data_IF_284874327674
#
_entry.id   IF_284874327674
#
_cell.length_a   1.000
_cell.length_b   1.000
_cell.length_c   1.000
_cell.angle_alpha   90.00
_cell.angle_beta   90.00
_cell.angle_gamma   90.00
#
_symmetry.space_group_name_H-M   'P 1'
#
loop_
_entity.id
_entity.type
_entity.pdbx_description
1 polymer ?
#
# COMPACT_ATOMS: atom_id res chain seq x y z
N UNK A 1 -30.07 -17.11 -58.83
CA UNK A 1 -30.62 -15.72 -59.89
C UNK A 1 -31.67 -14.68 -59.17
N UNK A 2 -30.84 -13.42 -58.78
CA UNK A 2 -31.51 -12.25 -58.79
C UNK A 2 -30.21 -11.78 -58.14
N UNK A 3 -29.71 -10.14 -59.50
CA UNK A 3 -28.45 -9.30 -59.16
C UNK A 3 -29.69 -8.27 -58.73
N UNK A 4 -28.69 -7.44 -57.71
CA UNK A 4 -29.38 -6.06 -57.12
C UNK A 4 -28.24 -4.87 -57.57
N UNK A 5 -28.27 -3.70 -58.24
CA UNK A 5 -26.75 -3.08 -58.63
C UNK A 5 -27.08 -2.24 -57.48
N UNK A 6 -25.33 -1.23 -57.31
CA UNK A 6 -25.14 -0.52 -56.69
C UNK A 6 -25.58 1.06 -56.96
N UNK A 7 -25.48 1.86 -56.26
CA UNK A 7 -26.24 3.40 -55.90
C UNK A 7 -25.08 4.29 -55.96
N UNK A 8 -25.17 5.20 -57.11
CA UNK A 8 -24.04 6.00 -56.92
C UNK A 8 -23.20 7.29 -55.92
N UNK A 9 -22.83 8.13 -56.07
CA UNK A 9 -22.11 8.96 -54.92
C UNK A 9 -22.78 10.13 -55.45
N UNK A 10 -23.36 10.90 -54.52
CA UNK A 10 -23.99 12.31 -54.69
C UNK A 10 -22.82 13.26 -53.84
N UNK A 11 -22.70 14.06 -55.00
CA UNK A 11 -21.56 15.49 -54.97
C UNK A 11 -22.05 16.65 -54.58
N UNK A 12 -22.08 17.31 -53.51
CA UNK A 12 -22.70 18.72 -53.47
C UNK A 12 -21.50 19.48 -52.49
N UNK A 13 -20.65 19.91 -53.20
CA UNK A 13 -19.45 21.66 -52.81
C UNK A 13 -21.00 22.34 -52.95
N UNK A 14 -20.64 23.02 -51.72
CA UNK A 14 -21.23 24.41 -51.43
C UNK A 14 -19.85 25.33 -50.89
N UNK A 15 -19.35 25.89 -51.15
CA UNK A 15 -17.97 26.95 -50.66
C UNK A 15 -19.22 28.12 -50.43
N UNK A 16 -18.35 28.20 -49.17
CA UNK A 16 -19.67 30.22 -48.72
C UNK A 16 -17.61 30.60 -48.51
N UNK A 17 -17.01 31.35 -49.12
CA UNK A 17 -16.39 32.31 -48.56
C UNK A 17 -17.22 33.35 -47.77
N UNK A 18 -16.24 33.80 -47.12
CA UNK A 18 -16.48 35.03 -45.83
C UNK A 18 -15.41 35.33 -45.23
N UNK A 19 -14.76 36.59 -45.79
CA UNK A 19 -13.44 37.00 -44.90
C UNK A 19 -14.26 37.96 -43.71
N UNK A 20 -13.44 37.93 -42.72
CA UNK A 20 -13.43 38.67 -41.82
C UNK A 20 -12.16 39.40 -41.02
N UNK A 21 -11.39 40.14 -41.20
CA UNK A 21 -10.35 41.36 -40.95
C UNK A 21 -9.62 40.26 -39.78
N UNK A 22 -8.50 40.40 -39.88
CA UNK A 22 -7.91 40.90 -38.29
C UNK A 22 -7.54 41.87 -37.65
N UNK A 23 -8.32 41.54 -36.39
CA UNK A 23 -7.90 42.95 -34.94
C UNK A 23 -6.43 41.97 -34.19
N UNK A 24 -5.29 42.43 -34.54
CA UNK A 24 -4.52 41.63 -33.91
C UNK A 24 -4.44 43.17 -32.41
N UNK A 25 -4.66 42.73 -31.23
CA UNK A 25 -4.84 43.50 -30.28
C UNK A 25 -3.20 43.11 -29.50
N UNK A 26 -2.18 43.50 -29.71
CA UNK A 26 -1.04 44.12 -28.71
C UNK A 26 -1.17 44.71 -27.31
N UNK A 27 -1.15 43.34 -26.31
CA UNK A 27 -0.86 43.93 -25.07
C UNK A 27 0.42 43.91 -24.68
N UNK A 28 1.64 45.05 -25.07
CA UNK A 28 2.51 45.30 -24.12
C UNK A 28 2.17 44.99 -22.89
N UNK A 29 2.66 43.90 -22.39
CA UNK A 29 3.05 43.91 -20.96
C UNK A 29 4.75 44.40 -20.27
N UNK A 30 4.43 45.38 -19.88
CA UNK A 30 5.83 45.70 -19.39
C UNK A 30 6.46 45.10 -18.35
N UNK A 31 7.83 45.19 -18.49
CA UNK A 31 8.30 44.24 -17.56
C UNK A 31 9.36 45.35 -16.98
N UNK A 32 8.89 45.25 -15.50
CA UNK A 32 9.64 46.29 -14.83
C UNK A 32 10.68 45.72 -13.83
N UNK A 33 12.02 45.19 -14.54
CA UNK A 33 13.00 44.91 -14.30
C UNK A 33 13.34 45.83 -12.36
N UNK A 34 13.26 45.60 -11.83
CA UNK A 34 13.91 45.41 -10.31
C UNK A 34 15.07 44.88 -10.54
N UNK A 35 15.95 45.34 -10.21
CA UNK A 35 17.43 45.24 -10.53
C UNK A 35 17.89 44.75 -8.71
N UNK A 36 17.65 43.36 -8.48
CA UNK A 36 18.29 43.21 -6.99
C UNK A 36 19.52 43.02 -7.36
N UNK A 37 20.30 43.76 -6.29
CA UNK A 37 21.55 43.84 -5.78
C UNK A 37 22.22 42.70 -5.73
N UNK A 38 22.95 41.57 -5.83
CA UNK A 38 23.43 40.67 -5.49
C UNK A 38 24.54 41.29 -4.36
N UNK A 39 24.32 40.86 -3.17
CA UNK A 39 25.20 40.95 -1.88
C UNK A 39 25.62 39.39 -1.91
N UNK A 40 27.05 39.67 -1.36
CA UNK A 40 28.16 38.60 -1.08
C UNK A 40 27.28 37.02 -0.51
N UNK A 41 27.14 36.17 -1.33
CA UNK A 41 26.72 34.51 -0.90
C UNK A 41 27.67 34.39 0.55
N UNK A 42 26.80 34.50 1.80
CA UNK A 42 27.07 33.61 3.11
C UNK A 42 27.41 32.88 3.07
N UNK A 43 27.94 32.24 3.72
CA UNK A 43 27.64 30.70 3.77
C UNK A 43 26.96 30.01 3.53
N UNK A 44 26.27 28.79 2.75
CA UNK A 44 25.09 27.77 3.89
C UNK A 44 25.65 27.16 4.90
N UNK A 45 25.72 27.43 5.47
CA UNK A 45 26.10 26.45 7.16
C UNK A 45 24.76 25.28 6.83
N UNK A 46 25.54 24.33 6.66
CA UNK A 46 24.75 22.92 6.93
C UNK A 46 24.03 23.24 7.78
N UNK A 47 22.54 23.11 7.96
CA UNK A 47 22.04 23.07 9.35
C UNK A 47 22.04 21.25 9.61
N UNK A 48 22.84 21.11 10.25
CA UNK A 48 23.21 19.58 10.54
C UNK A 48 21.79 19.31 11.51
N UNK A 49 21.11 18.70 11.16
CA UNK A 49 19.32 17.97 11.46
C UNK A 49 19.86 17.69 12.83
N UNK A 50 19.28 18.72 13.75
CA UNK A 50 18.90 18.45 14.73
C UNK A 50 18.46 17.41 15.40
N UNK A 51 19.06 16.29 16.13
CA UNK A 51 18.46 15.09 16.89
C UNK A 51 17.74 15.43 18.00
N UNK A 52 16.48 15.60 17.35
CA UNK A 52 15.73 15.58 18.53
C UNK A 52 15.47 13.79 19.25
N UNK A 53 16.38 13.99 20.22
CA UNK A 53 16.78 13.12 21.45
C UNK A 53 15.51 13.23 22.27
N UNK A 54 14.54 12.85 21.88
CA UNK A 54 13.61 12.34 22.92
C UNK A 54 14.22 11.52 23.88
N UNK A 55 14.56 11.89 25.21
CA UNK A 55 14.81 11.41 26.83
C UNK A 55 13.79 10.09 26.87
N UNK A 56 13.83 9.08 26.22
CA UNK A 56 12.72 8.15 26.00
C UNK A 56 13.39 7.15 27.34
N UNK A 57 13.14 7.38 28.52
CA UNK A 57 13.23 6.77 29.80
C UNK A 57 12.33 5.56 29.83
N UNK A 58 12.74 4.40 29.22
CA UNK A 58 12.62 2.98 28.97
C UNK A 58 12.42 2.30 30.63
N UNK A 59 11.26 2.37 30.77
CA UNK A 59 10.86 1.19 32.26
C UNK A 59 11.43 0.17 31.85
N UNK A 60 12.92 -0.42 32.55
CA UNK A 60 13.66 -1.77 32.07
C UNK A 60 12.56 -2.77 32.48
N UNK A 61 11.28 -3.29 31.80
CA UNK A 61 10.84 -4.56 31.95
C UNK A 61 11.90 -5.42 31.24
N UNK A 62 12.43 -6.46 31.38
CA UNK A 62 13.33 -7.22 30.49
C UNK A 62 12.78 -7.96 29.37
N UNK A 63 13.57 -7.73 28.52
CA UNK A 63 13.15 -8.13 27.06
C UNK A 63 12.69 -10.14 26.94
N UNK A 64 11.57 -10.25 26.26
CA UNK A 64 11.21 -11.59 26.76
C UNK A 64 12.39 -12.52 26.25
N UNK A 65 13.65 -12.34 25.49
CA UNK A 65 14.50 -12.83 24.79
C UNK A 65 15.56 -11.89 24.66
N UNK A 66 16.72 -13.37 25.17
CA UNK A 66 18.33 -13.23 24.70
C UNK A 66 19.07 -12.28 23.80
N UNK A 67 17.79 -12.83 22.28
CA UNK A 67 18.51 -12.42 21.05
C UNK A 67 16.94 -12.40 20.40
N UNK A 68 17.27 -10.56 19.53
CA UNK A 68 16.17 -10.36 18.54
C UNK A 68 15.72 -11.53 17.68
N UNK A 69 14.61 -11.80 17.46
CA UNK A 69 14.33 -12.98 16.70
C UNK A 69 13.78 -12.61 15.50
N UNK A 70 14.28 -11.27 14.97
CA UNK A 70 13.57 -10.82 13.43
C UNK A 70 15.29 -9.38 13.24
N UNK A 71 14.76 -9.53 12.11
CA UNK A 71 16.17 -8.30 11.22
C UNK A 71 15.57 -6.93 11.77
N UNK A 72 14.01 -6.77 11.51
CA UNK A 72 13.66 -5.33 12.21
C UNK A 72 12.27 -5.60 12.90
N UNK A 73 12.21 -4.90 13.96
CA UNK A 73 10.97 -4.46 14.42
C UNK A 73 10.44 -3.52 15.30
N UNK A 74 9.38 -2.83 14.87
CA UNK A 74 8.70 -1.58 15.75
C UNK A 74 7.58 -2.17 16.18
N UNK A 75 7.22 -1.89 17.72
CA UNK A 75 6.11 -1.97 18.59
C UNK A 75 5.88 -0.25 18.90
N UNK A 76 4.31 0.03 18.65
CA UNK A 76 4.22 1.69 18.81
C UNK A 76 2.93 1.22 19.81
N UNK A 77 2.73 2.32 20.32
CA UNK A 77 1.29 2.93 21.27
C UNK A 77 1.10 3.95 20.28
N UNK A 78 -0.68 3.74 19.77
CA UNK A 78 -0.88 4.75 18.64
C UNK A 78 -1.43 5.54 19.12
N UNK A 79 -2.19 5.47 20.16
CA UNK A 79 -2.77 7.33 20.78
C UNK A 79 -1.78 8.16 21.20
N UNK A 80 -0.93 7.66 21.60
CA UNK A 80 0.37 8.77 22.05
C UNK A 80 1.60 8.62 21.37
N UNK A 81 1.59 7.90 20.10
CA UNK A 81 2.67 7.59 19.40
C UNK A 81 4.06 7.13 19.93
N UNK A 82 3.68 6.93 21.32
CA UNK A 82 5.37 6.68 22.12
C UNK A 82 5.33 5.43 21.29
N UNK A 83 6.72 4.69 21.06
CA UNK A 83 7.67 3.83 20.66
C UNK A 83 7.96 2.69 22.10
N UNK A 84 7.44 1.71 21.81
CA UNK A 84 7.60 1.05 23.36
C UNK A 84 8.60 -0.23 22.54
N UNK A 85 9.09 -0.62 21.66
CA UNK A 85 9.78 -1.05 21.44
C UNK A 85 10.42 -0.97 20.14
N UNK A 86 12.02 -1.12 19.46
CA UNK A 86 12.68 -0.86 18.52
C UNK A 86 13.79 -1.84 18.46
N UNK A 87 13.75 -2.02 16.77
CA UNK A 87 15.06 -2.52 16.63
C UNK A 87 15.16 -2.53 15.01
N UNK A 88 16.56 -2.01 14.78
CA UNK A 88 17.00 -1.40 13.02
C UNK A 88 15.73 -0.79 12.39
N UNK A 89 15.07 -0.03 12.85
CA UNK A 89 13.46 0.36 12.55
C UNK A 89 13.23 0.86 10.94
N UNK A 90 15.13 1.36 10.62
CA UNK A 90 15.24 2.42 9.07
C UNK A 90 15.84 1.40 8.61
N UNK A 91 15.79 0.29 8.82
CA UNK A 91 17.07 -0.89 7.76
C UNK A 91 15.85 -1.21 6.55
N UNK A 92 16.73 -0.64 5.40
CA UNK A 92 16.13 -1.57 4.31
C UNK A 92 15.99 -2.93 4.02
N UNK A 93 14.27 -3.22 3.51
CA UNK A 93 14.46 -4.59 3.94
C UNK A 93 13.22 -4.93 2.70
N UNK A 94 13.05 -6.14 2.03
CA UNK A 94 12.31 -6.72 0.96
C UNK A 94 10.49 -6.73 1.70
N UNK A 95 10.29 -6.26 1.85
CA UNK A 95 8.79 -6.00 2.45
C UNK A 95 7.51 -7.26 2.18
N UNK A 96 8.00 -8.23 1.10
CA UNK A 96 6.96 -8.87 0.89
C UNK A 96 5.62 -8.29 0.56
N UNK A 97 4.66 -9.19 0.71
CA UNK A 97 3.10 -9.00 0.44
C UNK A 97 3.23 -8.14 1.52
N UNK A 98 3.57 -7.20 2.21
CA UNK A 98 3.34 -5.96 2.86
C UNK A 98 3.07 -4.98 2.18
N UNK A 99 3.84 -5.08 1.00
CA UNK A 99 3.69 -4.11 -0.24
C UNK A 99 2.13 -3.49 -0.56
N UNK A 100 1.10 -4.54 -0.33
CA UNK A 100 -0.40 -4.88 -0.68
C UNK A 100 -1.31 -3.98 0.24
N UNK A 101 -0.58 -3.24 0.97
CA UNK A 101 -1.36 -2.42 1.91
C UNK A 101 -1.28 -1.11 1.31
N UNK A 102 0.00 -0.61 0.47
CA UNK A 102 -0.39 0.55 -0.48
C UNK A 102 -0.86 0.35 -1.84
N UNK A 103 -0.86 -0.73 -2.27
CA UNK A 103 -2.14 -1.69 -3.24
C UNK A 103 -3.73 -0.96 -2.63
N UNK A 104 -3.71 -1.50 -1.72
CA UNK A 104 -4.83 -1.44 -1.34
C UNK A 104 -5.64 -0.19 -0.91
N UNK A 105 -4.67 0.64 -0.65
CA UNK A 105 -4.74 2.23 -0.40
C UNK A 105 -5.39 2.83 -1.70
N UNK A 106 -4.30 2.77 -2.49
CA UNK A 106 -4.40 3.24 -3.75
C UNK A 106 -6.22 2.69 -4.32
N UNK A 107 -6.14 1.42 -4.26
CA UNK A 107 -7.16 0.78 -4.83
C UNK A 107 -8.49 1.39 -4.11
N UNK A 108 -8.67 1.64 -3.34
CA UNK A 108 -9.67 2.15 -2.37
C UNK A 108 -9.66 3.79 -2.85
N UNK A 109 -8.79 4.46 -2.44
CA UNK A 109 -8.66 6.02 -3.49
C UNK A 109 -9.14 5.88 -4.78
N UNK A 110 -8.98 5.60 -5.52
CA UNK A 110 -8.96 5.24 -7.02
C UNK A 110 -10.07 4.68 -8.03
N UNK A 111 -9.86 3.55 -7.42
CA UNK A 111 -10.89 2.46 -8.01
C UNK A 111 -12.59 2.38 -7.56
N UNK A 112 -13.87 1.88 -7.87
CA UNK A 112 -14.49 1.53 -7.15
C UNK A 112 -15.10 0.39 -7.09
N UNK A 113 -14.87 0.31 -6.03
CA UNK A 113 -15.17 -1.59 -5.31
C UNK A 113 -16.45 -2.47 -6.14
N UNK A 114 -17.51 -1.84 -6.55
CA UNK A 114 -18.25 -2.54 -7.45
C UNK A 114 -18.32 -2.33 -8.63
N UNK A 115 -16.97 -1.81 -9.42
CA UNK A 115 -16.12 -2.05 -10.78
C UNK A 115 -16.10 -3.71 -11.39
N UNK A 116 -16.33 -3.94 -12.24
CA UNK A 116 -15.93 -5.06 -12.66
C UNK A 116 -14.46 -5.15 -13.50
N UNK A 117 -13.86 -5.81 -12.58
CA UNK A 117 -12.49 -6.41 -13.02
C UNK A 117 -11.93 -7.71 -13.77
N UNK A 118 -11.60 -7.69 -14.83
CA UNK A 118 -11.10 -9.09 -15.58
C UNK A 118 -10.02 -9.45 -15.42
N UNK A 119 -9.53 -11.03 -15.05
CA UNK A 119 -8.61 -11.70 -14.83
C UNK A 119 -7.93 -12.09 -16.21
N UNK A 120 -6.91 -10.71 -15.90
CA UNK A 120 -5.76 -10.60 -17.54
C UNK A 120 -5.26 -12.23 -17.57
N UNK A 121 -4.40 -12.83 -18.53
CA UNK A 121 -3.46 -13.69 -18.77
C UNK A 121 -2.58 -13.16 -17.89
N UNK A 122 -1.37 -12.40 -17.59
CA UNK A 122 -0.58 -12.00 -16.67
C UNK A 122 -0.99 -12.22 -15.33
N UNK A 123 -1.89 -12.15 -14.89
CA UNK A 123 -2.81 -12.00 -13.26
C UNK A 123 -3.00 -13.60 -13.09
N UNK A 124 -3.52 -14.55 -14.23
CA UNK A 124 -4.09 -15.43 -14.32
C UNK A 124 -2.50 -16.65 -13.72
N UNK A 125 -1.41 -16.18 -14.22
CA UNK A 125 -0.12 -16.86 -14.43
C UNK A 125 0.78 -16.25 -12.95
N UNK A 126 0.22 -15.58 -12.33
CA UNK A 126 0.71 -15.04 -11.02
C UNK A 126 1.54 -15.94 -9.98
N UNK A 127 2.59 -16.06 -9.93
CA UNK A 127 3.71 -16.89 -8.97
C UNK A 127 2.89 -17.16 -7.49
N UNK A 128 3.28 -18.00 -6.87
CA UNK A 128 2.37 -18.47 -5.37
C UNK A 128 2.44 -17.06 -4.59
N UNK A 129 1.90 -16.47 -3.97
CA UNK A 129 -0.10 -17.45 -3.53
C UNK A 129 -0.97 -16.98 -3.96
N UNK A 130 -1.26 -17.79 -4.73
CA UNK A 130 -2.56 -17.43 -5.54
C UNK A 130 -3.80 -18.18 -5.71
N UNK A 131 -5.08 -17.90 -5.83
CA UNK A 131 -6.38 -18.70 -5.94
C UNK A 131 -6.68 -19.37 -7.04
N UNK A 132 -5.83 -19.35 -7.90
CA UNK A 132 -5.61 -20.12 -9.69
C UNK A 132 -7.01 -19.64 -10.42
N UNK A 133 -7.08 -18.27 -10.00
CA UNK A 133 -8.15 -17.52 -11.07
C UNK A 133 -7.65 -17.91 -12.36
N UNK A 134 -9.12 -17.78 -13.05
CA UNK A 134 -8.58 -18.28 -14.65
C UNK A 134 -8.99 -17.11 -15.65
N UNK A 135 -8.12 -17.00 -16.92
CA UNK A 135 -8.42 -16.08 -17.38
C UNK A 135 -9.55 -15.62 -18.28
N UNK A 136 -10.09 -14.71 -17.97
CA UNK A 136 -11.41 -13.75 -18.38
C UNK A 136 -12.43 -13.56 -17.24
N UNK A 137 -11.71 -14.51 -16.33
CA UNK A 137 -12.89 -14.35 -14.54
C UNK A 137 -13.32 -12.94 -14.55
N UNK A 138 -14.62 -12.29 -14.67
CA UNK A 138 -14.64 -11.06 -14.08
C UNK A 138 -15.05 -11.38 -12.41
N UNK A 139 -14.42 -10.55 -11.72
CA UNK A 139 -14.78 -9.96 -10.03
C UNK A 139 -15.05 -8.79 -10.27
N UNK A 140 -15.68 -8.35 -8.91
CA UNK A 140 -15.50 -6.98 -8.57
C UNK A 140 -14.42 -6.87 -7.94
N UNK A 141 -14.09 -5.18 -8.40
CA UNK A 141 -12.73 -4.83 -7.31
C UNK A 141 -12.68 -4.90 -5.90
N UNK A 142 -13.67 -4.92 -5.30
CA UNK A 142 -14.02 -5.50 -3.51
C UNK A 142 -13.52 -6.65 -3.45
N UNK A 143 -13.98 -7.93 -4.26
CA UNK A 143 -13.61 -8.85 -4.22
C UNK A 143 -11.93 -9.28 -4.24
N UNK A 144 -11.86 -8.51 -5.16
CA UNK A 144 -10.11 -9.00 -5.90
C UNK A 144 -9.37 -8.46 -4.65
N UNK A 145 -9.99 -7.15 -3.83
CA UNK A 145 -9.12 -6.43 -2.71
C UNK A 145 -9.45 -7.44 -1.53
N UNK A 146 -10.52 -8.31 -1.49
CA UNK A 146 -10.55 -9.11 -0.06
C UNK A 146 -9.62 -10.36 -0.27
N UNK A 147 -9.48 -10.94 -1.69
CA UNK A 147 -8.92 -12.17 -1.79
C UNK A 147 -7.32 -11.60 -1.29
N UNK A 148 -6.73 -10.55 -2.10
CA UNK A 148 -5.62 -9.75 -2.22
C UNK A 148 -5.08 -9.75 -0.56
N UNK A 149 -5.88 -9.44 0.30
CA UNK A 149 -5.85 -8.39 1.52
C UNK A 149 -6.16 -10.03 2.98
N UNK A 150 -6.70 -10.95 2.71
CA UNK A 150 -6.58 -11.63 3.38
C UNK A 150 -6.31 -13.05 2.92
N UNK A 151 -5.99 -13.54 1.87
CA UNK A 151 -5.26 -14.63 1.80
C UNK A 151 -3.86 -14.38 1.18
N UNK A 152 -3.98 -13.20 0.65
CA UNK A 152 -2.38 -12.59 0.22
C UNK A 152 -2.30 -13.01 -1.62
N UNK A 153 -3.87 -13.78 -2.35
CA UNK A 153 -3.63 -14.03 -3.51
C UNK A 153 -2.91 -12.81 -4.32
N UNK A 154 -2.24 -13.29 -5.12
CA UNK A 154 -1.41 -12.63 -6.20
C UNK A 154 -1.85 -12.76 -7.36
N UNK A 155 -2.58 -13.26 -7.91
CA UNK A 155 -3.25 -13.44 -9.00
C UNK A 155 -4.51 -12.11 -8.97
N UNK A 156 -5.14 -12.45 -7.61
CA UNK A 156 -6.03 -11.19 -7.62
C UNK A 156 -5.59 -9.75 -6.94
N UNK A 157 -4.04 -9.82 -7.00
CA UNK A 157 -3.86 -8.50 -6.50
C UNK A 157 -3.39 -7.92 -7.88
N UNK A 158 -2.91 -8.83 -8.88
CA UNK A 158 -2.17 -8.29 -10.29
C UNK A 158 -3.68 -8.03 -11.05
N UNK A 159 -4.73 -8.48 -10.79
CA UNK A 159 -5.78 -8.22 -11.23
C UNK A 159 -6.40 -7.15 -10.97
N UNK A 160 -6.48 -6.84 -9.67
CA UNK A 160 -6.89 -5.45 -9.22
C UNK A 160 -5.82 -4.20 -9.64
N UNK A 161 -4.55 -4.43 -9.63
CA UNK A 161 -3.52 -3.34 -9.76
C UNK A 161 -4.19 -3.14 -11.21
N UNK A 162 -3.59 -3.75 -12.17
CA UNK A 162 -3.99 -3.69 -13.57
C UNK A 162 -5.40 -3.10 -14.00
N UNK A 163 -6.58 -3.29 -13.12
CA UNK A 163 -7.65 -2.46 -13.24
C UNK A 163 -8.17 -1.14 -12.81
N UNK A 164 -6.74 -0.70 -11.79
CA UNK A 164 -7.02 0.65 -11.38
C UNK A 164 -5.71 1.20 -12.02
N UNK A 165 -4.42 0.82 -12.38
CA UNK A 165 -3.65 1.06 -13.20
C UNK A 165 -3.53 1.88 -14.55
N UNK A 166 -4.30 0.48 -15.01
CA UNK A 166 -4.29 0.09 -16.22
C UNK A 166 -3.66 -0.87 -17.00
N UNK A 167 -2.37 -0.42 -16.45
CA UNK A 167 -1.28 -1.71 -16.27
C UNK A 167 -0.17 -1.73 -14.61
N UNK A 168 0.35 -2.30 -14.55
CA UNK A 168 1.39 -2.57 -13.40
C UNK A 168 2.49 -1.20 -13.18
N UNK A 169 3.02 -1.31 -14.53
CA UNK A 169 3.87 0.12 -14.49
C UNK A 169 3.43 1.43 -13.74
N UNK A 170 1.98 1.52 -14.83
CA UNK A 170 1.54 3.45 -14.20
C UNK A 170 0.93 2.59 -12.54
N UNK A 171 0.29 1.51 -11.88
CA UNK A 171 0.10 1.68 -10.81
C UNK A 171 1.02 1.45 -9.73
N UNK A 172 2.48 1.44 -10.28
CA UNK A 172 3.48 1.44 -9.44
C UNK A 172 4.51 3.13 -9.60
N UNK A 173 4.05 3.67 -10.66
CA UNK A 173 4.30 5.56 -10.71
C UNK A 173 3.42 5.89 -9.60
N UNK A 174 1.44 5.14 -9.37
CA UNK A 174 0.70 5.65 -8.23
C UNK A 174 1.50 5.49 -6.70
N UNK A 175 2.04 4.14 -6.52
CA UNK A 175 2.57 4.32 -5.23
C UNK A 175 4.16 4.81 -4.94
N UNK A 176 4.55 4.86 -5.58
CA UNK A 176 5.62 5.72 -5.36
C UNK A 176 5.30 7.16 -5.21
N UNK A 177 4.44 7.61 -5.85
CA UNK A 177 4.09 9.33 -5.72
C UNK A 177 3.38 9.04 -4.88
N UNK A 178 2.39 7.93 -3.96
CA UNK A 178 1.93 7.74 -2.70
C UNK A 178 2.78 7.68 -1.50
N UNK A 179 4.01 6.99 -1.73
CA UNK A 179 4.69 7.12 -0.48
C UNK A 179 5.74 8.66 -0.39
N UNK A 180 6.17 8.86 -1.41
CA UNK A 180 6.43 10.31 -1.26
C UNK A 180 5.69 11.26 -0.85
N UNK A 181 4.36 11.17 -1.65
CA UNK A 181 3.16 12.32 -0.61
C UNK A 181 2.81 12.11 1.28
N UNK A 182 3.74 10.62 0.86
CA UNK A 182 3.56 10.21 2.67
C UNK A 182 4.84 10.36 3.40
N UNK A 183 5.43 10.63 2.74
CA UNK A 183 6.80 10.93 3.59
C UNK A 183 7.81 9.14 3.77
N UNK A 184 7.41 8.20 3.58
CA UNK A 184 7.71 6.84 3.27
C UNK A 184 8.82 7.61 2.55
N UNK A 185 10.11 7.73 3.10
CA UNK A 185 11.86 8.22 2.33
C UNK A 185 12.37 6.85 2.27
N UNK A 186 11.91 6.07 2.95
CA UNK A 186 13.03 4.80 2.57
C UNK A 186 12.39 3.56 2.32
N UNK A 187 11.33 3.83 0.96
CA UNK A 187 10.38 2.68 0.77
C UNK A 187 10.55 3.14 -0.57
N UNK A 188 10.12 2.14 -1.72
CA UNK A 188 10.62 2.11 -3.18
C UNK A 188 9.30 0.72 -3.48
N UNK A 189 8.50 1.40 -4.12
CA UNK A 189 7.79 -0.17 -5.29
C UNK A 189 8.57 -0.49 -6.28
N UNK A 190 8.91 -1.48 -7.08
CA UNK A 190 9.23 -2.51 -8.25
C UNK A 190 7.70 -3.00 -8.88
N UNK A 191 6.89 -3.35 -7.93
CA UNK A 191 5.51 -4.23 -8.24
C UNK A 191 4.38 -3.88 -7.34
N UNK A 192 3.63 -4.07 -7.50
CA UNK A 192 1.96 -3.78 -7.06
C UNK A 192 1.97 -4.76 -5.64
N UNK A 193 2.09 -6.42 -5.80
CA UNK A 193 1.81 -7.14 -5.27
C UNK A 193 3.26 -7.83 -3.80
N UNK A 194 4.24 -7.09 -3.86
CA UNK A 194 5.38 -7.50 -3.23
C UNK A 194 6.34 -8.43 -3.67
N UNK A 195 6.45 -9.06 -5.06
CA UNK A 195 7.55 -10.13 -5.74
C UNK A 195 8.82 -9.36 -5.12
N UNK A 196 9.92 -9.93 -5.04
CA UNK A 196 11.25 -9.69 -4.57
C UNK A 196 11.76 -8.99 -5.91
N UNK A 197 12.65 -8.01 -5.54
CA UNK A 197 13.09 -6.95 -6.65
C UNK A 197 14.52 -6.60 -6.20
N UNK A 198 15.25 -5.86 -7.08
CA UNK A 198 16.05 -5.23 -6.90
C UNK A 198 16.06 -3.57 -5.88
N UNK A 199 15.03 -2.97 -6.70
CA UNK A 199 14.91 -1.72 -5.84
C UNK A 199 13.42 -1.91 -5.15
N UNK A 200 13.05 -2.56 -4.78
CA UNK A 200 11.94 -3.26 -4.08
C UNK A 200 11.94 -3.56 -2.59
N UNK A 201 11.65 -2.54 -1.87
CA UNK A 201 12.30 -2.14 -0.37
C UNK A 201 11.23 -1.32 0.27
N UNK A 202 11.28 -1.67 1.48
CA UNK A 202 10.60 -0.24 2.99
C UNK A 202 11.56 -0.65 4.28
N UNK A 203 10.84 0.12 5.09
CA UNK A 203 11.65 -0.04 7.02
C UNK A 203 10.50 -0.48 7.20
N UNK A 204 10.35 -0.51 9.19
CA UNK A 204 9.19 -1.22 9.55
C UNK A 204 8.73 0.62 10.02
N UNK A 205 9.61 1.73 9.85
CA UNK A 205 9.54 2.37 10.20
C UNK A 205 7.91 3.18 9.14
N UNK A 206 8.91 3.64 7.85
CA UNK A 206 7.42 3.64 6.57
C UNK A 206 6.43 2.51 6.67
N UNK A 207 6.60 1.58 6.74
CA UNK A 207 5.44 0.13 6.74
C UNK A 207 4.62 0.65 8.33
N UNK A 208 4.99 0.77 9.39
CA UNK A 208 4.15 1.77 10.41
C UNK A 208 3.75 2.62 9.84
N UNK A 209 3.85 3.91 9.52
CA UNK A 209 3.27 5.29 9.01
C UNK A 209 2.08 4.67 7.85
N UNK A 210 2.26 3.96 7.15
CA UNK A 210 1.38 3.61 6.07
C UNK A 210 0.41 2.49 6.11
N UNK A 211 0.86 2.10 7.31
CA UNK A 211 -0.23 0.78 8.20
C UNK A 211 -1.08 1.97 9.07
N UNK A 212 -0.83 3.20 9.66
CA UNK A 212 -1.69 4.20 10.31
C UNK A 212 -2.19 5.03 8.96
N UNK A 213 -2.14 5.20 8.03
CA UNK A 213 -3.09 5.91 7.37
C UNK A 213 -4.14 4.80 6.64
N UNK A 214 -3.52 3.52 6.35
CA UNK A 214 -4.17 2.33 6.10
C UNK A 214 -5.52 2.40 7.24
N UNK A 215 -5.33 2.30 7.71
CA UNK A 215 -6.34 2.10 9.17
C UNK A 215 -6.78 3.02 9.79
N UNK A 216 -6.76 4.40 8.86
CA UNK A 216 -8.10 5.27 9.31
C UNK A 216 -9.39 4.92 7.53
N UNK A 217 -9.20 4.46 7.00
CA UNK A 217 -9.88 4.05 6.50
C UNK A 217 -11.05 2.96 6.99
N UNK A 218 -12.31 3.14 6.61
CA UNK A 218 -13.18 2.14 7.26
C UNK A 218 -13.13 0.75 6.48
N UNK A 219 -13.40 0.96 5.58
CA UNK A 219 -13.32 -0.42 4.72
C UNK A 219 -12.18 -1.41 4.88
N UNK A 220 -11.28 -0.25 4.77
CA UNK A 220 -9.83 -0.98 5.16
C UNK A 220 -9.47 -2.05 6.52
N UNK A 221 -10.02 -1.09 7.51
CA UNK A 221 -10.05 -1.53 8.64
C UNK A 221 -11.11 -3.19 8.60
N UNK A 222 -12.22 -2.92 8.22
CA UNK A 222 -12.97 -4.09 8.52
C UNK A 222 -12.53 -5.11 7.52
N UNK A 223 -12.04 -4.68 6.52
CA UNK A 223 -11.28 -5.67 5.32
C UNK A 223 -10.29 -7.18 6.37
N UNK A 224 -9.20 -6.30 6.93
CA UNK A 224 -8.07 -7.26 7.38
C UNK A 224 -8.13 -7.46 8.78
N UNK A 225 -9.51 -7.14 9.03
CA UNK A 225 -10.07 -7.70 10.09
C UNK A 225 -10.83 -9.38 9.83
N UNK A 226 -11.70 -9.47 9.15
CA UNK A 226 -12.25 -10.68 8.39
C UNK A 226 -11.22 -11.60 8.92
N UNK A 227 -11.58 -12.92 9.01
CA UNK A 227 -11.07 -14.39 9.43
C UNK A 227 -11.67 -15.60 7.91
N UNK A 228 -12.91 -15.25 7.64
CA UNK A 228 -12.92 -15.78 5.98
C UNK A 228 -14.14 -14.81 5.54
N UNK A 229 -14.43 -15.37 4.09
CA UNK A 229 -15.27 -14.68 3.46
C UNK A 229 -15.14 -15.41 2.19
N UNK A 230 -16.20 -15.49 1.54
CA UNK A 230 -16.33 -15.70 -0.17
C UNK A 230 -16.62 -14.97 -1.32
N UNK A 231 -15.53 -15.33 -2.16
CA UNK A 231 -15.88 -14.52 -3.25
C UNK A 231 -16.50 -15.36 -4.45
N UNK A 232 -17.07 -15.03 -5.31
CA UNK A 232 -17.66 -15.55 -6.40
C UNK A 232 -17.41 -14.83 -7.68
N UNK A 233 -16.66 -14.93 -8.96
CA UNK A 233 -16.46 -14.14 -10.22
C UNK A 233 -18.38 -14.00 -10.89
N UNK A 234 -18.87 -12.94 -11.12
CA UNK A 234 -19.76 -12.51 -12.04
C UNK A 234 -20.32 -13.26 -12.78
N UNK A 235 -18.75 -13.45 -13.71
CA UNK A 235 -19.31 -14.66 -14.87
C UNK A 235 -19.32 -15.79 -14.79
N UNK A 236 -19.08 -16.16 -13.52
CA UNK A 236 -19.26 -17.90 -13.17
C UNK A 236 -20.12 -18.37 -11.93
N UNK A 237 -19.89 -19.94 -11.49
CA UNK A 237 -20.64 -20.29 -10.17
C UNK A 237 -19.64 -20.95 -9.43
N UNK A 238 -18.31 -20.78 -9.60
CA UNK A 238 -16.50 -20.93 -8.45
C UNK A 238 -16.86 -20.32 -7.65
N UNK A 239 -17.25 -20.46 -6.31
CA UNK A 239 -17.20 -19.41 -5.41
C UNK A 239 -15.48 -20.33 -4.72
N UNK A 240 -14.63 -19.35 -4.28
CA UNK A 240 -13.32 -19.13 -3.16
C UNK A 240 -13.63 -19.03 -1.81
N UNK A 241 -13.45 -19.70 -1.04
CA UNK A 241 -13.41 -19.81 0.14
C UNK A 241 -12.07 -18.83 0.72
N UNK A 242 -11.90 -17.70 1.28
CA UNK A 242 -11.11 -16.95 1.82
C UNK A 242 -10.56 -16.91 3.51
N UNK A 243 -9.24 -17.75 3.71
CA UNK A 243 -8.99 -17.81 5.24
C UNK A 243 -8.01 -16.67 5.55
N UNK A 244 -8.06 -15.61 6.22
CA UNK A 244 -7.24 -15.55 6.84
C UNK A 244 -5.78 -15.86 6.56
N UNK A 245 -4.85 -15.44 6.34
CA UNK A 245 -3.57 -15.77 6.62
C UNK A 245 -3.01 -15.09 8.01
N UNK A 246 -3.25 -14.37 9.07
CA UNK A 246 -3.19 -13.77 10.08
C UNK A 246 -3.85 -14.65 10.84
N UNK A 247 -2.60 -15.32 11.32
CA UNK A 247 -3.02 -16.20 12.69
C UNK A 247 -3.32 -15.99 14.08
N UNK A 248 -2.84 -14.76 14.49
CA UNK A 248 -3.53 -13.84 15.52
C UNK A 248 -4.69 -13.66 15.34
N UNK A 249 -5.86 -13.34 14.37
CA UNK A 249 -7.06 -13.11 14.56
C UNK A 249 -7.73 -14.32 15.25
N UNK A 250 -8.83 -13.82 16.08
CA UNK A 250 -9.22 -15.31 16.52
C UNK A 250 -8.32 -15.70 18.02
N UNK A 251 -7.46 -15.58 17.76
CA UNK A 251 -6.54 -15.93 18.70
C UNK A 251 -5.95 -15.33 19.91
N UNK A 252 -5.37 -14.14 19.70
CA UNK A 252 -5.58 -13.12 20.72
C UNK A 252 -6.75 -12.02 20.43
N UNK A 253 -7.29 -11.86 21.31
CA UNK A 253 -8.28 -10.69 21.97
C UNK A 253 -8.06 -9.39 21.26
N UNK A 254 -8.89 -8.78 20.85
CA UNK A 254 -8.12 -7.36 20.16
C UNK A 254 -7.68 -7.18 18.97
N UNK A 255 -7.36 -8.40 18.76
CA UNK A 255 -6.03 -7.88 16.91
C UNK A 255 -7.26 -7.81 15.93
N UNK A 256 -7.08 -6.55 15.08
CA UNK A 256 -7.60 -6.45 14.11
C UNK A 256 -6.77 -6.29 12.66
N UNK A 257 -5.93 -7.45 12.59
CA UNK A 257 -5.55 -7.08 11.32
C UNK A 257 -3.30 -7.27 11.28
N UNK A 258 -3.08 -6.81 10.52
CA UNK A 258 -3.03 -6.58 9.30
C UNK A 258 -2.98 -6.60 8.01
N UNK A 259 -1.59 -7.08 8.08
CA UNK A 259 -1.11 -8.15 7.01
C UNK A 259 -0.36 -9.07 7.31
N UNK A 260 0.32 -10.11 6.36
CA UNK A 260 1.54 -10.72 6.40
C UNK A 260 2.67 -10.81 5.36
N UNK A 261 3.40 -11.33 5.42
CA UNK A 261 4.63 -11.30 3.57
C UNK A 261 5.44 -12.47 4.18
N UNK A 262 5.58 -13.13 3.06
CA UNK A 262 6.92 -13.95 2.28
C UNK A 262 7.00 -14.13 1.21
N UNK A 263 8.24 -13.93 1.56
CA UNK A 263 8.85 -14.51 0.26
C UNK A 263 10.15 -14.99 0.96
N UNK A 264 11.59 -15.69 -0.03
CA UNK A 264 12.84 -16.29 0.41
C UNK A 264 13.92 -15.42 0.87
N UNK A 265 13.81 -14.01 -0.20
CA UNK A 265 14.73 -12.72 0.50
C UNK A 265 14.16 -12.26 1.56
N UNK A 266 12.90 -11.95 1.74
CA UNK A 266 12.22 -11.15 2.54
C UNK A 266 12.08 -11.98 4.00
N UNK A 267 11.71 -13.18 4.18
CA UNK A 267 11.37 -14.31 5.31
C UNK A 267 10.44 -13.68 5.52
N UNK A 268 9.99 -14.28 6.98
CA UNK A 268 8.33 -13.67 7.40
C UNK A 268 8.63 -12.46 8.24
N UNK A 269 7.34 -11.69 7.15
CA UNK A 269 7.30 -10.69 7.75
C UNK A 269 5.48 -10.71 8.37
N UNK A 270 5.22 -9.41 9.30
CA UNK A 270 3.94 -9.27 9.93
C UNK A 270 3.77 -7.92 10.10
N UNK A 271 2.58 -7.41 10.03
CA UNK A 271 1.92 -5.80 10.68
C UNK A 271 0.99 -6.68 11.25
N UNK A 272 0.65 -6.31 12.42
CA UNK A 272 0.02 -6.55 13.42
C UNK A 272 -0.74 -5.19 14.18
N UNK A 273 -2.15 -4.81 14.33
CA UNK A 273 -2.89 -3.97 15.02
C UNK A 273 -3.63 -4.82 16.04
N UNK A 274 -3.62 -4.30 17.37
CA UNK A 274 -4.35 -4.64 18.43
C UNK A 274 -4.71 -3.65 19.34
N UNK A 275 -6.17 -3.98 20.00
CA UNK A 275 -6.70 -2.88 20.66
C UNK A 275 -6.79 -3.85 22.14
N UNK A 276 -6.89 -3.28 23.28
CA UNK A 276 -7.18 -3.91 24.38
C UNK A 276 -6.94 -2.57 25.74
N UNK A 277 -7.97 -2.52 26.28
CA UNK A 277 -8.03 -1.94 27.65
C UNK A 277 -7.94 -0.46 27.37
N UNK A 278 -8.19 -0.26 26.33
CA UNK A 278 -8.25 1.48 25.60
C UNK A 278 -6.86 1.59 25.18
N UNK A 279 -5.79 0.77 25.09
CA UNK A 279 -4.87 1.12 24.22
C UNK A 279 -4.24 0.55 22.62
N UNK A 280 -4.07 0.96 21.99
CA UNK A 280 -4.12 0.75 20.52
C UNK A 280 -2.62 0.36 20.75
N UNK A 281 -2.17 -1.14 19.83
CA UNK A 281 -1.13 -0.80 19.37
C UNK A 281 -0.35 -1.41 18.31
N UNK A 282 0.27 -1.23 17.74
CA UNK A 282 0.81 -1.26 16.42
C UNK A 282 2.07 -1.92 16.18
N UNK A 283 2.43 -3.49 15.46
CA UNK A 283 3.84 -3.99 15.51
C UNK A 283 4.07 -4.13 14.08
N UNK A 284 5.08 -4.12 14.12
CA UNK A 284 5.79 -4.04 12.37
C UNK A 284 6.80 -5.18 12.70
N UNK A 285 6.85 -6.53 12.29
CA UNK A 285 7.86 -7.48 12.19
C UNK A 285 8.34 -7.24 10.26
N UNK A 286 9.85 -7.45 10.59
CA UNK A 286 10.60 -7.80 9.39
C UNK A 286 11.37 -9.27 9.15
N UNK A 287 11.45 -9.70 9.00
CA UNK A 287 12.10 -11.27 8.91
C UNK A 287 12.33 -12.05 9.67
N UNK A 288 11.75 -12.70 10.08
CA UNK A 288 11.24 -13.06 11.44
C UNK A 288 11.09 -14.87 11.25
N UNK A 289 12.04 -15.95 11.97
CA UNK A 289 12.31 -16.96 11.50
C UNK A 289 10.69 -17.36 12.45
N UNK A 290 10.62 -16.75 13.67
CA UNK A 290 9.29 -17.17 14.78
C UNK A 290 8.52 -16.38 14.73
N UNK A 291 8.29 -15.73 13.78
CA UNK A 291 7.40 -14.28 13.68
C UNK A 291 5.72 -14.58 14.78
N UNK A 292 4.99 -15.73 15.10
CA UNK A 292 4.14 -15.48 15.78
C UNK A 292 4.14 -15.42 17.01
N UNK A 293 5.42 -16.39 17.46
CA UNK A 293 5.78 -16.54 18.93
C UNK A 293 6.09 -14.89 19.54
N UNK A 294 7.31 -13.98 18.27
CA UNK A 294 8.25 -13.07 18.41
C UNK A 294 6.52 -11.81 18.78
N UNK A 295 5.71 -12.27 17.89
CA UNK A 295 4.22 -11.43 17.92
C UNK A 295 3.80 -11.28 19.37
N UNK A 296 3.60 -12.18 19.60
CA UNK A 296 3.01 -12.56 20.95
C UNK A 296 3.52 -12.56 22.03
N UNK A 297 5.35 -12.33 22.43
CA UNK A 297 5.93 -11.36 23.27
C UNK A 297 5.80 -10.33 23.20
N UNK A 298 5.95 -9.91 21.89
CA UNK A 298 5.65 -8.05 21.72
C UNK A 298 4.92 -7.24 22.23
N UNK A 299 3.66 -8.40 21.69
CA UNK A 299 1.88 -7.83 22.10
C UNK A 299 1.71 -7.49 23.76
N UNK A 300 2.48 -8.88 24.28
CA UNK A 300 1.92 -8.94 25.93
C UNK A 300 3.24 -8.03 26.62
N UNK A 301 4.20 -7.71 25.87
CA UNK A 301 4.82 -6.95 26.56
C UNK A 301 4.51 -5.36 26.16
N UNK A 302 3.97 -4.72 25.12
CA UNK A 302 3.46 -3.55 25.15
C UNK A 302 2.36 -3.43 25.76
N UNK A 303 1.56 -4.12 26.07
CA UNK A 303 0.44 -3.96 26.75
C UNK A 303 0.57 -4.33 28.43
N UNK A 304 1.62 -4.83 28.75
CA UNK A 304 2.53 -4.34 30.29
C UNK A 304 3.18 -3.07 30.64
N UNK A 305 3.40 -2.92 29.28
CA UNK A 305 3.97 -1.47 29.30
C UNK A 305 2.80 0.04 29.79
N UNK A 306 2.07 -0.22 29.03
CA UNK A 306 0.79 0.20 28.63
C UNK A 306 -0.23 0.99 29.99
N UNK A 307 -0.01 -0.40 30.94
CA UNK A 307 -0.89 -0.62 31.67
C UNK A 307 -0.54 0.04 33.11
N UNK A 308 1.11 0.00 33.15
CA UNK A 308 1.66 0.50 33.82
C UNK A 308 1.41 2.13 34.19
N UNK A 309 1.32 2.27 33.65
CA UNK A 309 0.96 4.29 32.92
C UNK A 309 -0.26 4.40 33.70
N UNK A 310 -1.17 3.82 33.84
CA UNK A 310 -2.60 4.14 34.19
C UNK A 310 -2.73 4.15 36.04
#
# INVERSE_FOLDING_TARGET
>A
MAECDPIPPDHHRQSWGGGFSSLALVLAVSFSVLAFSIGPASGMEHQSRSQITHPVSYARSPLPWKRIPAHSILLKELRSGRILFEHEVDKRLSPASLTKIMSALIILEKGRLDDLATVSRNAARAPKTHLRLKVGEVFRLGDLLKAMMMVSANDACLAAVEHVGGDEEQFVTLMNAKAVALGLLDTHFSNGCGFDGADHYSTAEDLATLSEVAMRNAVFRDLVKEEREIITPVSGYRAYVLHNTNRLLGRIPGVEGVKTGFTSKAGRCLIAKVSQNGSDLLLVILNSNRRWNTAKSLIDYGFRLTNTVQ
#
